data_IF_368439766613
#
_entry.id   IF_368439766613
#
_cell.length_a   1.000
_cell.length_b   1.000
_cell.length_c   1.000
_cell.angle_alpha   90.00
_cell.angle_beta   90.00
_cell.angle_gamma   90.00
#
_symmetry.space_group_name_H-M   'P 1'
#
loop_
_entity.id
_entity.type
_entity.pdbx_description
1 polymer ?
#
# COMPACT_ATOMS: atom_id res chain seq x y z
N UNK A 1 9.96 3.60 -9.81
CA UNK A 1 10.24 4.70 -8.57
C UNK A 1 10.38 4.39 -7.03
N UNK A 2 10.77 4.51 -6.25
CA UNK A 2 10.75 3.86 -4.84
C UNK A 2 8.98 3.97 -4.38
N UNK A 3 8.89 3.09 -4.01
CA UNK A 3 7.03 3.15 -3.47
C UNK A 3 7.12 4.10 -1.91
N UNK A 4 6.01 5.10 -2.47
CA UNK A 4 5.87 6.19 -0.92
C UNK A 4 4.99 5.61 0.07
N UNK A 5 4.88 6.33 1.17
CA UNK A 5 4.68 5.44 2.22
C UNK A 5 2.72 5.07 2.27
N UNK A 6 2.40 6.01 1.52
CA UNK A 6 1.05 6.09 0.53
C UNK A 6 0.95 4.75 0.21
N UNK A 7 1.76 4.34 -0.76
CA UNK A 7 1.77 3.12 -1.70
C UNK A 7 1.76 1.63 -1.02
N UNK A 8 2.62 1.58 -0.18
CA UNK A 8 2.64 0.85 0.69
C UNK A 8 1.62 0.53 1.86
N UNK A 9 1.02 1.39 2.36
CA UNK A 9 -0.28 1.59 3.12
C UNK A 9 -1.26 0.88 2.54
N UNK A 10 -1.20 1.31 1.16
CA UNK A 10 -2.17 1.43 0.24
C UNK A 10 -2.17 -0.47 0.16
N UNK A 11 -1.40 -0.70 -0.34
CA UNK A 11 -0.50 -2.25 -0.64
C UNK A 11 -1.23 -2.94 0.53
N UNK A 12 -1.11 -2.62 1.84
CA UNK A 12 -1.24 -3.92 2.90
C UNK A 12 -2.33 -3.62 3.20
N UNK A 13 -3.67 -2.58 2.79
CA UNK A 13 -4.66 -2.38 3.20
C UNK A 13 -6.06 -3.42 1.94
N UNK A 14 -5.04 -3.16 1.02
CA UNK A 14 -5.85 -4.22 -0.19
C UNK A 14 -5.34 -5.84 0.11
N UNK A 15 -4.15 -6.45 0.94
CA UNK A 15 -3.62 -7.18 1.08
C UNK A 15 -4.29 -7.91 2.71
N UNK A 16 -4.82 -7.07 3.20
CA UNK A 16 -5.64 -7.33 4.22
C UNK A 16 -6.71 -7.74 4.31
N UNK A 17 -7.41 -7.19 3.53
CA UNK A 17 -8.86 -7.74 3.05
C UNK A 17 -8.87 -8.33 1.73
N UNK A 18 -7.77 -8.80 1.20
CA UNK A 18 -7.72 -10.28 0.25
C UNK A 18 -7.57 -11.12 1.02
N UNK A 19 -6.60 -11.15 1.91
CA UNK A 19 -6.33 -12.41 3.29
C UNK A 19 -7.60 -12.60 4.11
N UNK A 20 -8.44 -11.76 4.53
CA UNK A 20 -9.62 -11.95 4.94
C UNK A 20 -10.74 -12.10 4.42
N UNK A 21 -10.92 -12.23 2.78
CA UNK A 21 -11.39 -13.23 2.23
C UNK A 21 -11.63 -14.27 1.76
N UNK A 22 -9.74 -14.43 2.01
CA UNK A 22 -9.31 -16.06 1.96
C UNK A 22 -9.44 -16.89 2.81
N UNK A 23 -9.84 -16.33 4.17
CA UNK A 23 -9.81 -16.89 5.58
C UNK A 23 -11.68 -17.79 5.17
N UNK A 24 -12.40 -16.61 4.79
CA UNK A 24 -13.69 -16.87 4.74
C UNK A 24 -14.22 -18.00 3.45
N UNK A 25 -13.54 -17.86 2.52
CA UNK A 25 -14.13 -18.56 1.40
C UNK A 25 -13.25 -19.95 1.53
N UNK A 26 -13.90 -20.98 2.06
CA UNK A 26 -13.85 -22.27 1.74
C UNK A 26 -14.78 -22.78 0.50
N UNK A 27 -15.76 -21.99 0.25
CA UNK A 27 -16.91 -21.82 -0.69
C UNK A 27 -17.46 -20.80 -0.68
N UNK A 28 -16.93 -20.10 -1.61
CA UNK A 28 -17.97 -19.89 -3.16
C UNK A 28 -17.52 -18.66 -4.40
N UNK A 29 -16.87 -19.03 -5.19
CA UNK A 29 -17.03 -18.39 -6.52
C UNK A 29 -16.32 -16.99 -6.42
N UNK A 30 -16.22 -16.25 -7.74
CA UNK A 30 -15.43 -14.97 -8.16
C UNK A 30 -16.28 -14.25 -6.96
N UNK A 31 -15.75 -13.52 -5.73
CA UNK A 31 -16.38 -12.81 -4.69
C UNK A 31 -16.04 -11.66 -5.87
N UNK A 32 -16.60 -10.55 -5.88
CA UNK A 32 -17.22 -9.10 -7.03
C UNK A 32 -15.80 -8.31 -5.99
N UNK A 33 -14.67 -8.33 -7.02
CA UNK A 33 -13.39 -7.46 -6.17
C UNK A 33 -13.60 -5.89 -6.13
N UNK A 34 -13.59 -6.16 -4.86
CA UNK A 34 -14.31 -4.54 -4.71
C UNK A 34 -13.62 -3.60 -5.90
N UNK A 35 -14.04 -2.41 -6.94
CA UNK A 35 -13.29 -1.85 -7.93
C UNK A 35 -12.51 -1.23 -6.78
N UNK A 36 -10.73 -1.53 -7.23
CA UNK A 36 -9.59 -0.62 -6.69
C UNK A 36 -9.41 0.96 -6.67
N UNK A 37 -10.50 1.52 -7.34
CA UNK A 37 -10.79 2.89 -7.67
C UNK A 37 -11.92 2.75 -6.24
N UNK A 38 -12.70 2.39 -5.92
CA UNK A 38 -13.37 2.67 -4.71
C UNK A 38 -12.82 2.66 -3.22
N UNK A 39 -11.92 1.42 -3.21
CA UNK A 39 -10.92 1.40 -2.51
C UNK A 39 -9.67 2.13 -1.92
N UNK A 40 -9.21 2.93 -3.12
CA UNK A 40 -8.20 3.87 -2.82
C UNK A 40 -9.15 5.33 -2.51
N UNK A 41 -10.83 5.37 -2.81
CA UNK A 41 -10.65 6.52 -2.03
C UNK A 41 -10.63 6.53 -0.79
N UNK A 42 -11.19 5.20 0.21
CA UNK A 42 -11.92 5.06 1.66
C UNK A 42 -9.88 5.04 1.99
N UNK A 43 -8.95 4.38 1.56
CA UNK A 43 -7.73 4.64 1.90
C UNK A 43 -7.02 5.63 2.20
N UNK A 44 -7.22 6.78 1.06
CA UNK A 44 -6.94 7.96 0.81
C UNK A 44 -7.32 8.63 2.27
N UNK A 45 -9.01 8.67 2.54
CA UNK A 45 -9.40 9.27 3.42
C UNK A 45 -9.15 8.38 4.64
N UNK A 46 -8.50 7.34 5.29
CA UNK A 46 -7.64 6.93 6.07
C UNK A 46 -6.31 7.30 6.57
N UNK A 47 -5.44 7.27 5.72
CA UNK A 47 -4.62 8.12 5.21
C UNK A 47 -4.31 9.15 5.50
N UNK A 48 -5.27 10.31 5.23
CA UNK A 48 -5.48 11.51 5.95
C UNK A 48 -5.90 11.20 7.41
N UNK A 49 -6.57 10.49 7.98
CA UNK A 49 -6.70 10.44 9.41
C UNK A 49 -6.24 9.35 10.11
N UNK A 50 -4.91 9.06 10.08
CA UNK A 50 -3.68 8.38 10.28
C UNK A 50 -2.92 9.08 11.36
N UNK A 51 -2.96 8.51 12.52
CA UNK A 51 -2.58 8.91 13.71
C UNK A 51 -0.51 9.37 12.95
N UNK A 52 -0.20 10.55 13.80
CA UNK A 52 1.06 10.81 13.12
C UNK A 52 2.16 9.81 13.18
N UNK A 53 2.03 9.14 14.27
CA UNK A 53 2.71 8.16 15.02
C UNK A 53 2.78 6.90 13.83
N UNK A 54 1.88 6.55 12.87
CA UNK A 54 1.75 5.36 12.38
C UNK A 54 2.02 5.83 10.96
N UNK A 55 1.68 7.19 11.04
CA UNK A 55 1.84 7.59 9.27
C UNK A 55 3.83 7.86 9.40
N UNK A 56 4.14 8.15 10.83
CA UNK A 56 5.64 8.34 10.39
C UNK A 56 6.00 6.73 10.26
N UNK A 57 5.04 5.80 10.86
CA UNK A 57 6.18 4.18 10.51
C UNK A 57 6.34 4.02 8.61
N UNK A 58 5.19 4.72 8.28
CA UNK A 58 4.90 4.08 6.96
C UNK A 58 5.95 5.36 6.29
N UNK A 59 6.51 6.26 6.45
CA UNK A 59 6.96 7.35 6.13
C UNK A 59 8.72 6.81 5.92
N UNK A 60 8.72 5.87 7.59
CA UNK A 60 10.25 5.59 8.10
C UNK A 60 10.57 4.22 6.70
N UNK A 61 9.52 3.65 6.52
CA UNK A 61 9.29 2.31 5.91
C UNK A 61 9.67 2.43 4.10
N UNK A 62 8.96 3.97 3.97
CA UNK A 62 8.81 4.20 2.31
C UNK A 62 10.57 4.84 2.23
N UNK A 63 11.05 5.51 3.06
CA UNK A 63 12.58 6.03 3.22
C UNK A 63 13.44 4.98 3.22
N UNK A 64 13.27 3.71 3.85
CA UNK A 64 14.71 2.77 3.24
C UNK A 64 13.65 1.91 2.25
N UNK A 65 13.23 2.05 2.07
CA UNK A 65 13.18 1.02 0.83
C UNK A 65 13.39 2.54 -0.64
N UNK A 66 13.01 3.74 -0.49
CA UNK A 66 14.39 4.56 -1.31
C UNK A 66 15.06 4.17 -1.20
N UNK A 67 16.20 4.06 0.22
CA UNK A 67 17.23 4.23 0.13
C UNK A 67 18.20 2.77 -0.39
N UNK A 68 17.29 1.69 -0.28
CA UNK A 68 17.49 0.76 -0.75
C UNK A 68 17.61 0.56 -2.37
N UNK A 69 16.52 1.43 -3.21
CA UNK A 69 16.29 1.34 -4.71
C UNK A 69 17.38 2.19 -5.09
N UNK A 70 17.60 3.65 -4.41
CA UNK A 70 18.88 4.33 -5.17
C UNK A 70 20.22 3.61 -4.62
N UNK A 71 20.39 2.72 -3.91
CA UNK A 71 21.51 1.96 -3.63
C UNK A 71 21.68 1.01 -4.56
N UNK A 72 20.67 0.28 -4.94
CA UNK A 72 20.67 -1.04 -5.82
C UNK A 72 20.34 -0.19 -7.45
N UNK A 73 19.73 0.98 -7.71
CA UNK A 73 19.49 1.34 -8.61
C UNK A 73 20.42 2.91 -8.58
N UNK A 74 21.54 3.17 -8.79
CA UNK A 74 22.46 4.38 -8.70
C UNK A 74 22.74 5.15 -9.96
N UNK A 75 21.80 4.61 -10.89
CA UNK A 75 21.12 5.41 -12.65
C UNK A 75 19.83 5.51 -12.44
N UNK A 76 18.84 5.44 -11.28
CA UNK A 76 17.87 5.90 -11.36
C UNK A 76 17.54 7.05 -11.77
N UNK A 77 17.06 7.31 -12.40
CA UNK A 77 16.64 8.46 -12.67
C UNK A 77 15.13 8.70 -13.45
N UNK A 78 14.42 9.45 -12.70
CA UNK A 78 12.62 9.54 -12.66
C UNK A 78 12.30 10.46 -13.54
N UNK A 79 11.98 9.73 -14.84
CA UNK A 79 11.67 10.92 -16.10
C UNK A 79 9.86 10.52 -16.02
N UNK A 80 9.26 11.71 -16.04
CA UNK A 80 7.90 11.97 -15.77
C UNK A 80 7.04 11.47 -17.55
#
# INVERSE_FOLDING_TARGET
RPENAFILFRRKKCEERQAAQEDDDGASGPVKKQRQADLSKTISQQWKSLPPEERQYWEDLAKEKKKEHEAMYPNYVYRP
#
